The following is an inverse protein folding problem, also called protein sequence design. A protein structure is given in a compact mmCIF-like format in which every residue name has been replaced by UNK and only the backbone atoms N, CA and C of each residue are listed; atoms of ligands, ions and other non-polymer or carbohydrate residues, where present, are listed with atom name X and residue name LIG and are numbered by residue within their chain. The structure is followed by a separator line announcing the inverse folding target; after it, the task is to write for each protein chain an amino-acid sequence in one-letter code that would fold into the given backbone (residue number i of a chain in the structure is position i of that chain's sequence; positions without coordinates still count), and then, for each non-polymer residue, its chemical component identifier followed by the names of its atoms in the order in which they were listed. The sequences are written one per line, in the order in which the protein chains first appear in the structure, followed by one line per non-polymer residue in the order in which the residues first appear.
data_IF_428564600379
#
_entry.id   IF_428564600379
#
_cell.length_a   1.000
_cell.length_b   1.000
_cell.length_c   1.000
_cell.angle_alpha   90.00
_cell.angle_beta   90.00
_cell.angle_gamma   90.00
#
_symmetry.space_group_name_H-M   'P 1'
#
loop_
_entity.id
_entity.type
_entity.pdbx_description
1 polymer ?
#
# COMPACT_ATOMS: atom_id res chain seq x y z
N UNK A 1 26.07 54.17 25.46
CA UNK A 1 26.01 53.40 24.53
C UNK A 1 24.24 52.47 24.31
N UNK A 2 23.66 52.72 23.60
CA UNK A 2 22.60 52.22 23.36
C UNK A 2 22.78 50.64 22.25
N UNK A 3 22.28 49.83 22.05
CA UNK A 3 21.86 48.66 21.38
C UNK A 3 22.31 47.29 22.00
N UNK A 4 21.55 46.54 22.72
CA UNK A 4 20.35 45.47 21.78
C UNK A 4 20.71 44.03 20.94
N UNK A 5 20.33 43.23 21.22
CA UNK A 5 20.36 41.88 21.01
C UNK A 5 21.41 40.71 21.12
N UNK A 6 20.97 39.41 21.80
CA UNK A 6 19.37 38.57 21.69
C UNK A 6 19.65 37.92 22.63
N UNK A 7 18.37 37.20 23.07
CA UNK A 7 17.77 35.49 23.37
C UNK A 7 18.54 35.03 22.15
N UNK A 8 19.85 33.75 22.56
CA UNK A 8 19.36 32.10 21.91
C UNK A 8 19.14 31.48 23.12
N UNK A 9 18.14 31.89 23.97
CA UNK A 9 17.00 31.09 23.53
C UNK A 9 17.32 29.53 23.01
N UNK A 10 17.49 27.78 23.67
CA UNK A 10 16.76 27.53 23.15
C UNK A 10 16.22 27.32 21.94
N UNK A 11 15.87 27.39 20.62
CA UNK A 11 15.17 26.54 19.90
C UNK A 11 15.95 25.21 19.70
N UNK A 12 15.08 24.16 20.80
CA UNK A 12 14.62 23.04 20.64
C UNK A 12 13.75 22.44 19.04
N UNK A 13 15.35 22.62 18.19
CA UNK A 13 14.80 22.16 17.23
C UNK A 13 13.71 20.76 17.45
N UNK A 14 12.33 20.92 17.29
CA UNK A 14 11.26 19.47 17.70
C UNK A 14 11.27 19.21 16.17
N UNK A 15 12.52 18.28 15.69
CA UNK A 15 12.38 17.69 14.64
C UNK A 15 10.95 16.63 15.21
N UNK A 16 9.70 17.27 14.10
CA UNK A 16 8.89 16.49 13.52
C UNK A 16 9.93 14.91 12.82
N UNK A 17 10.05 14.05 14.28
CA UNK A 17 10.54 12.88 13.32
C UNK A 17 9.29 12.33 12.26
N UNK A 18 9.99 12.55 10.88
CA UNK A 18 8.42 11.95 10.20
C UNK A 18 8.36 10.72 10.78
N UNK A 19 7.41 10.18 10.79
CA UNK A 19 6.58 8.89 10.99
C UNK A 19 7.55 7.74 9.46
N UNK A 20 7.99 7.12 9.65
CA UNK A 20 8.62 6.04 9.31
C UNK A 20 7.00 5.46 8.22
N UNK A 21 7.18 5.36 6.67
CA UNK A 21 6.02 5.20 6.03
C UNK A 21 5.96 3.53 6.60
N UNK A 22 4.36 3.38 6.45
CA UNK A 22 4.12 1.96 7.44
C UNK A 22 4.16 1.16 5.96
N UNK A 23 4.42 -0.24 6.70
CA UNK A 23 4.34 -1.43 5.75
C UNK A 23 2.52 -1.60 5.31
N UNK A 24 1.92 -1.21 4.26
CA UNK A 24 0.69 -2.36 4.21
C UNK A 24 0.61 -3.36 3.14
N UNK A 25 -0.58 -4.12 3.57
CA UNK A 25 -0.54 -5.20 2.86
C UNK A 25 -1.62 -5.35 2.40
N UNK A 26 -2.48 -5.53 1.25
CA UNK A 26 -3.61 -5.94 0.49
C UNK A 26 -4.00 -7.91 0.75
N UNK A 27 -4.52 -8.22 1.13
CA UNK A 27 -4.89 -9.95 1.18
C UNK A 27 -6.03 -9.82 0.24
N UNK A 28 -5.87 -10.89 -0.69
CA UNK A 28 -6.56 -11.45 -1.94
C UNK A 28 -8.21 -11.49 -2.07
N UNK A 29 -8.77 -11.43 -0.87
CA UNK A 29 -10.25 -10.53 -0.34
C UNK A 29 -10.40 -9.54 0.52
N UNK A 30 -9.53 -8.77 -0.56
CA UNK A 30 -9.38 -7.26 -0.13
C UNK A 30 -9.75 -6.79 1.50
N UNK A 31 -8.59 -7.50 2.09
CA UNK A 31 -8.16 -6.61 3.42
C UNK A 31 -7.10 -5.94 3.46
N UNK A 32 -7.49 -4.65 3.74
CA UNK A 32 -5.84 -3.67 3.76
C UNK A 32 -5.54 -3.88 5.32
N UNK A 33 -4.34 -3.97 5.60
CA UNK A 33 -3.38 -4.66 6.41
C UNK A 33 -2.62 -3.56 6.44
N UNK A 34 -1.80 -3.14 7.74
CA UNK A 34 -0.69 -2.74 8.59
C UNK A 34 0.45 -3.79 9.14
N UNK A 35 1.72 -4.00 8.41
CA UNK A 35 2.15 -5.07 8.53
C UNK A 35 3.89 -4.60 9.84
N UNK A 36 3.80 -4.98 10.65
CA UNK A 36 4.93 -4.72 11.20
C UNK A 36 6.42 -5.21 11.09
N UNK A 37 7.60 -4.55 10.51
CA UNK A 37 8.53 -5.08 9.93
C UNK A 37 9.23 -5.47 10.49
N UNK A 38 9.56 -5.41 11.96
CA UNK A 38 10.20 -6.02 12.84
C UNK A 38 9.61 -7.25 13.23
N UNK A 39 8.40 -7.71 13.15
CA UNK A 39 7.90 -9.18 14.06
C UNK A 39 6.95 -9.59 12.81
N UNK A 40 6.21 -9.43 12.08
CA UNK A 40 5.84 -9.68 10.43
C UNK A 40 4.42 -9.26 10.98
N UNK A 41 4.37 -9.24 12.03
CA UNK A 41 2.56 -9.49 12.40
C UNK A 41 1.55 -8.24 11.73
N UNK A 42 0.58 -8.72 11.18
CA UNK A 42 -0.29 -7.68 10.63
C UNK A 42 -1.52 -7.62 11.65
N UNK A 43 -1.96 -6.24 11.21
CA UNK A 43 -3.00 -5.56 12.05
C UNK A 43 -4.03 -4.96 10.77
N UNK A 44 -5.23 -5.36 10.53
CA UNK A 44 -6.60 -4.81 9.89
C UNK A 44 -6.48 -3.37 9.96
N UNK A 45 -6.52 -2.61 8.93
CA UNK A 45 -7.32 -1.64 8.49
C UNK A 45 -8.43 -1.34 8.21
N UNK A 46 -9.05 -2.19 7.46
CA UNK A 46 -10.30 -2.10 6.93
C UNK A 46 -10.58 -3.32 6.19
N UNK A 47 -11.95 -3.35 5.00
CA UNK A 47 -12.16 -4.07 4.41
C UNK A 47 -12.26 -3.08 3.08
N UNK A 48 -11.92 -3.18 2.08
CA UNK A 48 -11.56 -2.56 0.72
C UNK A 48 -12.76 -2.92 -0.35
N UNK A 49 -13.31 -4.18 -0.06
CA UNK A 49 -15.17 -4.28 -0.82
C UNK A 49 -14.43 -4.55 -1.99
N UNK A 50 -13.03 -4.94 -1.68
CA UNK A 50 -12.48 -5.37 -3.58
C UNK A 50 -12.21 -7.31 -3.27
N UNK A 51 -12.72 -8.16 -4.54
CA UNK A 51 -11.90 -9.50 -4.18
C UNK A 51 -11.29 -9.58 -5.39
N UNK A 52 -10.74 -10.51 -5.47
CA UNK A 52 -9.32 -11.44 -6.26
C UNK A 52 -8.66 -9.98 -6.15
N UNK A 53 -7.87 -9.24 -5.17
CA UNK A 53 -7.07 -8.64 -5.09
C UNK A 53 -5.70 -9.26 -5.76
N UNK A 54 -4.80 -8.84 -6.72
CA UNK A 54 -4.02 -9.65 -7.35
C UNK A 54 -2.72 -8.55 -7.00
N UNK A 55 -2.80 -7.84 -7.07
CA UNK A 55 -1.57 -6.75 -6.42
C UNK A 55 -1.86 -5.54 -5.40
N UNK A 56 -0.81 -4.59 -5.21
CA UNK A 56 -0.94 -3.69 -4.86
C UNK A 56 0.47 -2.43 -4.98
N UNK A 57 0.38 -1.66 -5.55
CA UNK A 57 1.96 -0.12 -5.15
C UNK A 57 1.62 0.78 -4.65
N UNK A 58 1.82 1.59 -4.15
CA UNK A 58 2.03 3.04 -3.94
C UNK A 58 3.20 4.10 -4.63
N UNK A 59 2.00 5.32 -4.86
CA UNK A 59 2.78 5.90 -5.73
C UNK A 59 4.12 6.75 -4.69
N UNK A 60 4.53 7.69 -5.40
CA UNK A 60 5.54 8.61 -4.60
C UNK A 60 5.04 9.63 -3.79
N UNK A 61 3.67 9.78 -3.81
CA UNK A 61 2.82 10.50 -2.59
C UNK A 61 2.39 9.51 -1.43
N UNK A 62 2.81 8.07 -1.66
CA UNK A 62 2.44 7.18 -0.75
C UNK A 62 0.71 7.14 -0.43
N UNK A 63 0.01 7.28 -1.77
CA UNK A 63 -1.05 6.76 -2.02
C UNK A 63 -0.98 5.41 -2.63
N UNK A 64 -2.10 4.86 -1.96
CA UNK A 64 -1.93 3.24 -2.90
C UNK A 64 -3.06 2.95 -3.91
N UNK A 65 -2.60 1.84 -5.05
CA UNK A 65 -3.02 1.94 -6.13
C UNK A 65 -3.26 0.00 -6.05
N UNK A 66 -3.96 -0.46 -6.10
CA UNK A 66 -4.46 -2.00 -6.69
C UNK A 66 -5.19 -2.29 -7.73
N UNK A 67 -4.80 -3.44 -8.07
CA UNK A 67 -5.84 -4.18 -9.43
C UNK A 67 -6.87 -5.33 -8.54
N UNK A 68 -8.08 -5.30 -8.85
CA UNK A 68 -8.65 -6.60 -8.43
C UNK A 68 -9.54 -7.10 -9.55
N UNK A 69 -10.68 -8.12 -9.43
CA UNK A 69 -11.31 -8.89 -10.47
C UNK A 69 -11.68 -8.04 -11.58
N UNK A 70 -11.37 -8.50 -12.75
CA UNK A 70 -11.53 -7.71 -13.93
C UNK A 70 -10.59 -6.91 -14.65
N UNK A 71 -9.49 -7.04 -13.87
CA UNK A 71 -8.38 -5.87 -14.56
C UNK A 71 -8.41 -4.59 -13.90
N UNK A 72 -9.59 -4.60 -13.17
CA UNK A 72 -10.02 -2.53 -12.77
C UNK A 72 -8.91 -1.89 -11.78
N UNK A 73 -8.02 -0.78 -12.33
CA UNK A 73 -7.40 -0.38 -11.30
C UNK A 73 -8.09 0.30 -10.34
N UNK A 74 -7.88 0.32 -9.12
CA UNK A 74 -8.83 1.06 -8.13
C UNK A 74 -7.54 2.36 -7.18
N UNK A 75 -8.04 2.92 -6.68
CA UNK A 75 -7.28 3.80 -5.93
C UNK A 75 -7.60 3.21 -4.33
N UNK A 76 -6.91 3.19 -3.41
CA UNK A 76 -7.25 3.16 -2.22
C UNK A 76 -6.67 3.58 -0.76
N UNK A 77 -7.65 4.01 -0.26
CA UNK A 77 -7.47 5.17 1.30
C UNK A 77 -6.70 4.37 2.25
N UNK A 78 -5.45 4.59 2.48
CA UNK A 78 -4.77 4.03 2.99
C UNK A 78 -5.30 4.14 5.12
N UNK A 79 -5.69 4.94 5.35
CA UNK A 79 -6.04 5.39 6.26
C UNK A 79 -8.29 4.47 6.60
N UNK A 80 -8.65 4.53 5.48
CA UNK A 80 -10.05 3.64 5.67
C UNK A 80 -10.09 2.76 5.05
N UNK A 81 -9.27 2.13 4.08
CA UNK A 81 -9.35 1.15 3.28
C UNK A 81 -9.93 1.15 2.17
N UNK A 82 -10.84 2.58 1.88
CA UNK A 82 -12.26 2.74 1.01
C UNK A 82 -11.18 3.00 -0.56
N UNK A 83 -11.72 2.05 -1.17
CA UNK A 83 -11.30 1.85 -2.75
C UNK A 83 -12.22 2.34 -3.46
N UNK A 84 -11.57 3.50 -4.61
CA UNK A 84 -12.48 3.99 -5.58
C UNK A 84 -11.71 3.80 -6.97
N UNK A 85 -13.07 3.06 -7.52
CA UNK A 85 -12.27 2.61 -9.16
C UNK A 85 -11.63 3.75 -9.96
N UNK A 86 -10.76 3.76 -10.79
CA UNK A 86 -10.00 4.82 -11.52
C UNK A 86 -10.22 4.18 -12.80
N UNK A 87 -10.30 2.92 -13.49
CA UNK A 87 -10.35 2.51 -14.42
C UNK A 87 -10.53 1.53 -14.97
N UNK A 88 -10.75 0.87 -16.24
CA UNK A 88 -10.48 -0.59 -16.64
C UNK A 88 -9.31 -0.77 -17.42
N UNK A 89 -7.92 -1.56 -16.89
CA UNK A 89 -7.05 -1.79 -17.37
C UNK A 89 -7.24 -2.73 -18.82
N UNK A 90 -8.31 -3.63 -18.78
CA UNK A 90 -8.55 -4.89 -19.77
C UNK A 90 -8.11 -4.72 -21.26
N UNK A 91 -7.75 -3.60 -21.43
CA UNK A 91 -7.51 -2.90 -22.97
C UNK A 91 -6.23 -3.67 -23.68
N UNK A 92 -5.66 -4.26 -22.90
CA UNK A 92 -4.80 -5.34 -22.64
C UNK A 92 -4.39 -6.33 -21.40
N UNK A 93 -5.37 -6.88 -21.09
CA UNK A 93 -5.19 -8.41 -20.21
C UNK A 93 -5.10 -8.47 -19.06
N UNK A 94 -4.84 -9.94 -18.18
CA UNK A 94 -4.68 -9.99 -16.82
C UNK A 94 -3.68 -9.38 -16.04
N UNK A 95 -4.00 -8.66 -15.03
CA UNK A 95 -2.59 -7.86 -14.26
C UNK A 95 -2.49 -8.34 -13.16
N UNK A 96 -1.45 -9.07 -13.09
CA UNK A 96 -0.67 -9.50 -12.34
C UNK A 96 -0.04 -8.96 -10.86
N UNK A 97 0.58 -7.91 -11.54
CA UNK A 97 1.57 -7.00 -10.36
C UNK A 97 1.42 -5.53 -10.33
N UNK A 98 1.56 -5.23 -9.97
CA UNK A 98 1.96 -3.37 -10.08
C UNK A 98 3.17 -2.59 -9.20
N UNK A 99 3.90 -2.03 -9.89
CA UNK A 99 5.04 -1.19 -9.28
C UNK A 99 5.08 -0.01 -9.65
N UNK A 100 5.15 1.34 -9.23
CA UNK A 100 5.47 2.85 -9.24
C UNK A 100 6.94 2.80 -9.10
N UNK A 101 7.61 3.70 -9.76
CA UNK A 101 8.69 3.89 -9.86
C UNK A 101 8.86 5.31 -9.02
N UNK A 102 9.83 6.06 -8.85
CA UNK A 102 10.09 7.30 -8.05
C UNK A 102 9.87 8.28 -8.78
N UNK A 103 9.71 8.32 -9.69
CA UNK A 103 9.06 9.24 -11.33
C UNK A 103 7.91 9.33 -10.94
N UNK A 104 6.82 8.21 -10.60
CA UNK A 104 5.40 8.45 -10.60
C UNK A 104 5.01 6.96 -11.91
N UNK A 105 5.82 6.69 -12.29
CA UNK A 105 5.53 6.05 -13.63
C UNK A 105 4.83 4.42 -12.90
N UNK A 106 3.93 4.36 -12.70
CA UNK A 106 3.17 2.63 -12.76
C UNK A 106 3.44 1.79 -13.49
N UNK A 107 3.86 0.86 -13.20
CA UNK A 107 4.66 0.03 -14.31
C UNK A 107 3.70 -1.28 -13.90
N UNK A 108 3.34 -2.67 -14.73
CA UNK A 108 2.78 -3.41 -14.18
C UNK A 108 3.51 -5.00 -14.97
N UNK A 109 2.83 -5.85 -14.71
CA UNK A 109 2.86 -7.40 -15.20
C UNK A 109 1.80 -7.54 -16.11
N UNK A 110 1.22 -7.82 -16.98
CA UNK A 110 0.32 -8.73 -17.39
C UNK A 110 0.79 -9.17 -19.00
N UNK A 111 -0.47 -10.14 -19.65
CA UNK A 111 -0.65 -11.07 -20.34
C UNK A 111 -1.20 -10.90 -21.32
N UNK A 112 -0.84 -11.47 -22.82
CA UNK A 112 -1.80 -11.01 -24.08
C UNK A 112 -3.36 -12.01 -24.46
N UNK A 113 -3.11 -12.74 -23.61
CA UNK A 113 -4.32 -13.62 -23.02
C UNK A 113 -3.81 -14.67 -22.04
N UNK A 114 -4.68 -15.88 -21.37
CA UNK A 114 -4.06 -16.17 -20.16
C UNK A 114 -2.98 -17.54 -20.32
N UNK A 115 -2.44 -17.45 -21.93
CA UNK A 115 -1.73 -18.09 -22.24
C UNK A 115 -0.22 -18.41 -21.41
N UNK A 116 0.00 -18.84 -21.17
CA UNK A 116 2.21 -18.80 -20.44
C UNK A 116 2.99 -17.91 -21.63
N UNK A 117 3.74 -17.17 -21.45
CA UNK A 117 4.96 -16.79 -22.35
C UNK A 117 4.58 -15.83 -23.54
N UNK A 118 3.28 -15.42 -22.95
CA UNK A 118 2.56 -14.07 -23.56
C UNK A 118 3.13 -12.88 -22.68
N UNK A 119 3.42 -12.85 -21.82
CA UNK A 119 3.59 -11.90 -20.01
C UNK A 119 4.48 -10.66 -21.10
N UNK A 120 4.51 -9.93 -20.21
CA UNK A 120 5.12 -8.29 -20.51
C UNK A 120 4.67 -7.00 -20.04
N UNK A 121 5.92 -6.43 -19.33
CA UNK A 121 6.08 -5.22 -18.67
C UNK A 121 4.87 -3.89 -19.57
N UNK A 122 3.84 -3.70 -18.86
CA UNK A 122 2.90 -2.23 -19.67
C UNK A 122 2.99 -1.67 -18.27
N UNK A 123 2.92 -0.13 -19.13
CA UNK A 123 2.58 0.95 -18.15
C UNK A 123 1.18 1.37 -17.88
N UNK A 124 0.77 1.70 -16.76
CA UNK A 124 -1.09 2.29 -16.59
C UNK A 124 -0.78 4.01 -16.03
N UNK A 125 -1.80 4.46 -16.90
CA UNK A 125 -2.26 5.65 -16.39
C UNK A 125 -2.64 5.46 -15.06
N UNK A 126 -2.47 6.09 -13.81
CA UNK A 126 -2.92 6.05 -12.70
C UNK A 126 -4.01 7.13 -12.75
N UNK A 127 -4.20 8.11 -13.55
CA UNK A 127 -5.60 8.41 -13.22
C UNK A 127 -6.57 8.29 -14.20
N UNK A 128 -6.21 7.44 -15.12
CA UNK A 128 -7.29 6.53 -16.13
C UNK A 128 -7.32 5.43 -16.26
N UNK A 129 -6.46 4.54 -15.88
CA UNK A 129 -6.30 3.28 -15.88
C UNK A 129 -5.66 2.54 -17.19
N UNK A 130 -5.79 3.81 -18.67
CA UNK A 130 -5.16 3.25 -19.57
C UNK A 130 -3.61 2.80 -19.75
N UNK A 131 -3.75 2.04 -20.35
CA UNK A 131 -2.20 0.89 -20.42
C UNK A 131 -1.73 1.04 -21.57
N UNK A 132 -0.54 1.04 -21.38
CA UNK A 132 0.92 1.19 -23.00
C UNK A 132 1.65 -0.09 -22.61
N UNK A 133 1.92 -1.05 -23.72
CA UNK A 133 3.12 -1.72 -23.49
C UNK A 133 4.27 -1.41 -23.71
N UNK A 134 5.39 -1.82 -22.94
CA UNK A 134 6.93 -1.53 -22.75
C UNK A 134 7.73 -2.42 -23.54
N UNK A 135 7.28 -3.82 -23.31
CA UNK A 135 7.66 -4.79 -24.01
C UNK A 135 7.91 -5.98 -23.48
N UNK A 136 8.00 -7.28 -24.12
CA UNK A 136 7.83 -8.95 -23.50
C UNK A 136 8.84 -8.97 -22.16
N UNK A 137 8.88 -9.58 -21.53
CA UNK A 137 9.70 -9.98 -20.78
C UNK A 137 10.68 -11.29 -20.82
N UNK A 138 9.89 -12.15 -22.33
CA UNK A 138 11.16 -12.84 -22.99
C UNK A 138 11.22 -14.27 -22.16
N UNK A 139 12.34 -14.26 -21.21
CA UNK A 139 13.04 -14.98 -20.69
C UNK A 139 11.78 -15.82 -19.30
N UNK A 140 10.87 -14.81 -19.11
CA UNK A 140 9.64 -14.75 -17.85
C UNK A 140 8.53 -15.09 -18.40
N UNK A 141 8.08 -15.93 -17.97
CA UNK A 141 6.54 -16.94 -18.23
C UNK A 141 5.33 -16.40 -17.89
N UNK A 142 5.36 -15.86 -15.92
CA UNK A 142 4.44 -15.88 -15.14
C UNK A 142 4.92 -14.87 -13.94
N UNK A 143 5.04 -13.44 -14.01
CA UNK A 143 5.49 -12.43 -13.00
C UNK A 143 4.56 -12.10 -11.83
N UNK A 144 4.23 -13.00 -11.29
CA UNK A 144 3.31 -13.02 -9.75
C UNK A 144 3.38 -11.31 -9.34
N UNK A 145 5.18 -11.17 -9.22
CA UNK A 145 5.59 -10.58 -7.97
C UNK A 145 6.38 -8.96 -8.44
N UNK A 146 6.55 -7.90 -8.27
CA UNK A 146 7.37 -7.05 -8.85
C UNK A 146 7.77 -5.62 -7.83
N UNK A 147 8.97 -5.44 -7.49
CA UNK A 147 9.46 -3.84 -7.32
C UNK A 147 10.07 -3.42 -7.60
N UNK A 148 10.11 -1.75 -7.55
CA UNK A 148 10.99 -1.40 -8.29
C UNK A 148 12.19 -0.94 -6.88
N UNK A 149 13.63 -0.72 -7.77
CA UNK A 149 14.93 -0.18 -7.13
C UNK A 149 15.16 0.45 -7.51
N UNK A 150 15.10 1.91 -6.58
CA UNK A 150 16.17 3.57 -6.34
C UNK A 150 17.45 3.28 -7.11
N UNK A 151 17.99 2.47 -6.58
CA UNK A 151 19.24 2.86 -6.62
C UNK A 151 20.02 2.48 -8.00
N UNK A 152 19.38 0.94 -8.96
CA UNK A 152 19.54 1.16 -10.33
C UNK A 152 18.65 1.06 -11.04
N UNK A 153 17.62 1.48 -11.04
CA UNK A 153 16.59 1.76 -11.85
C UNK A 153 15.99 1.01 -12.71
N UNK A 154 15.90 -0.24 -11.43
CA UNK A 154 15.26 -1.75 -12.37
C UNK A 154 14.28 -2.07 -11.52
N UNK A 155 13.43 -3.02 -12.12
CA UNK A 155 12.71 -4.00 -11.58
C UNK A 155 12.88 -5.16 -10.89
N UNK A 156 12.80 -6.06 -10.13
CA UNK A 156 12.87 -6.92 -9.45
C UNK A 156 11.86 -7.45 -9.28
N UNK A 157 11.78 -8.66 -9.80
CA UNK A 157 10.59 -9.84 -9.74
C UNK A 157 10.17 -11.05 -9.58
N UNK A 158 9.28 -12.18 -9.02
CA UNK A 158 9.51 -13.43 -9.00
C UNK A 158 8.75 -13.84 -10.24
N UNK A 159 8.86 -14.81 -10.68
CA UNK A 159 8.30 -16.18 -11.86
C UNK A 159 7.70 -17.62 -11.34
N UNK A 160 6.69 -17.49 -10.84
CA UNK A 160 6.48 -18.27 -10.00
C UNK A 160 6.00 -19.36 -10.82
N UNK A 161 6.04 -19.55 -12.26
CA UNK A 161 5.96 -20.64 -13.40
C UNK A 161 7.07 -21.52 -13.36
N UNK A 162 8.26 -20.58 -12.93
CA UNK A 162 9.63 -21.14 -13.22
C UNK A 162 10.29 -21.59 -12.10
N UNK A 163 9.57 -20.75 -11.04
CA UNK A 163 10.82 -20.44 -10.19
C UNK A 163 11.69 -20.08 -10.09
N UNK A 164 11.68 -18.40 -10.62
CA UNK A 164 13.04 -17.77 -10.96
C UNK A 164 13.27 -16.07 -10.15
N UNK A 165 13.88 -15.78 -9.82
CA UNK A 165 14.29 -14.69 -9.46
C UNK A 165 14.68 -13.59 -10.73
N UNK A 166 13.96 -12.83 -10.77
CA UNK A 166 14.07 -11.92 -12.32
C UNK A 166 14.68 -10.21 -11.94
N UNK A 167 15.54 -9.69 -12.88
CA UNK A 167 16.05 -8.71 -13.09
C UNK A 167 15.42 -8.12 -14.41
N UNK A 168 14.09 -6.87 -14.29
CA UNK A 168 13.54 -6.38 -15.86
C UNK A 168 14.19 -5.00 -15.98
N UNK A 169 13.91 -4.74 -16.74
CA UNK A 169 14.57 -3.76 -17.96
C UNK A 169 12.99 -2.55 -17.45
N UNK A 170 12.95 -1.26 -17.28
CA UNK A 170 11.66 -0.47 -17.42
C UNK A 170 11.62 0.01 -18.25
N UNK A 171 12.71 -0.01 -19.39
CA UNK A 171 13.05 0.46 -20.73
C UNK A 171 12.07 -0.21 -21.49
N UNK A 172 13.30 -1.86 -21.45
CA UNK A 172 12.33 -2.88 -23.03
C UNK A 172 11.55 -4.01 -22.45
N UNK A 173 11.02 -3.85 -21.38
CA UNK A 173 10.01 -5.42 -20.41
C UNK A 173 11.23 -6.38 -20.30
N UNK A 174 12.06 -6.48 -21.19
CA UNK A 174 12.88 -7.86 -21.40
C UNK A 174 13.78 -8.19 -19.22
N UNK A 175 13.54 -9.18 -19.07
CA UNK A 175 13.72 -10.10 -17.96
C UNK A 175 15.28 -10.63 -18.01
N UNK A 176 15.66 -10.88 -16.62
CA UNK A 176 17.14 -11.57 -16.53
C UNK A 176 17.06 -12.14 -15.71
N UNK A 177 17.13 -13.93 -15.90
CA UNK A 177 17.00 -14.43 -14.50
C UNK A 177 18.26 -14.83 -14.34
N UNK A 178 18.10 -14.42 -12.69
CA UNK A 178 19.54 -14.20 -11.79
C UNK A 178 19.52 -15.30 -10.95
N UNK A 179 18.30 -16.47 -10.87
CA UNK A 179 18.78 -17.78 -10.00
C UNK A 179 17.42 -18.04 -9.53
N UNK A 180 16.92 -18.87 -8.62
CA UNK A 180 15.99 -19.72 -8.25
C UNK A 180 15.38 -18.54 -7.06
N UNK A 181 13.92 -18.30 -7.03
CA UNK A 181 13.66 -17.57 -6.28
C UNK A 181 13.56 -18.19 -4.61
N UNK A 182 13.17 -17.75 -3.87
CA UNK A 182 13.44 -18.34 -2.60
C UNK A 182 11.83 -19.09 -1.83
N UNK A 183 11.04 -18.57 -2.49
CA UNK A 183 9.79 -19.10 -1.50
C UNK A 183 8.41 -18.59 -1.67
N UNK A 184 8.15 -18.81 -2.94
CA UNK A 184 6.78 -18.61 -3.52
C UNK A 184 6.16 -16.99 -3.77
N UNK A 185 7.09 -16.10 -4.02
CA UNK A 185 6.81 -14.37 -3.68
C UNK A 185 5.62 -13.85 -4.08
N UNK A 186 4.62 -13.28 -3.63
CA UNK A 186 3.42 -12.87 -4.09
C UNK A 186 3.20 -11.48 -4.20
N UNK A 187 4.33 -11.06 -3.54
CA UNK A 187 3.89 -9.23 -3.60
C UNK A 187 5.47 -8.90 -3.07
N UNK A 188 5.51 -7.82 -3.67
CA UNK A 188 7.47 -7.11 -3.06
C UNK A 188 7.11 -5.34 -2.86
N UNK A 189 7.87 -5.01 -1.79
CA UNK A 189 7.89 -3.92 -1.53
C UNK A 189 9.27 -3.40 -0.71
N UNK A 190 9.64 -2.32 -1.40
CA UNK A 190 10.97 -1.87 -1.70
C UNK A 190 10.91 -0.47 -0.17
N UNK A 191 11.21 -0.37 1.05
CA UNK A 191 11.59 0.18 2.04
C UNK A 191 11.67 1.57 1.48
N UNK A 192 11.82 2.58 2.05
CA UNK A 192 12.77 3.84 1.97
C UNK A 192 14.19 4.06 2.20
N UNK A 193 14.58 3.06 2.91
CA UNK A 193 15.84 2.45 3.38
C UNK A 193 16.80 1.57 2.64
N UNK A 194 16.05 0.95 1.45
CA UNK A 194 16.59 -0.10 0.36
C UNK A 194 15.96 -1.22 0.72
N UNK A 195 15.51 -1.79 2.28
CA UNK A 195 15.31 -3.18 2.13
C UNK A 195 14.11 -3.96 1.24
N UNK A 196 14.20 -4.77 0.74
CA UNK A 196 13.31 -5.64 0.27
C UNK A 196 12.22 -6.46 0.95
N UNK A 197 11.07 -6.04 1.28
CA UNK A 197 10.17 -7.01 1.78
C UNK A 197 8.97 -7.78 0.80
N UNK A 198 9.21 -8.85 1.35
CA UNK A 198 7.93 -9.36 0.29
C UNK A 198 7.22 -10.91 1.06
N UNK A 199 5.97 -11.03 0.74
CA UNK A 199 5.11 -11.89 1.20
C UNK A 199 5.37 -13.36 0.39
N UNK A 200 5.72 -14.26 1.50
CA UNK A 200 6.20 -15.84 0.98
C UNK A 200 5.58 -16.94 1.04
N UNK A 201 4.80 -17.85 0.97
CA UNK A 201 4.07 -19.41 0.97
C UNK A 201 5.08 -20.49 0.87
N UNK A 202 4.72 -21.68 1.43
CA UNK A 202 5.53 -22.46 1.74
C UNK A 202 5.11 -23.36 0.19
N UNK A 203 4.30 -23.17 0.04
CA UNK A 203 3.92 -23.88 -0.85
C UNK A 203 3.00 -22.90 -1.63
N UNK A 204 2.35 -22.70 -3.42
CA UNK A 204 1.49 -21.79 -3.46
C UNK A 204 -0.13 -21.57 -2.87
N UNK A 205 -0.32 -20.12 -2.68
CA UNK A 205 -0.77 -20.17 -1.65
C UNK A 205 -1.29 -20.58 -0.13
N UNK A 206 -0.31 -20.12 0.89
CA UNK A 206 -0.26 -20.85 2.01
C UNK A 206 -0.63 -19.67 2.69
N UNK A 207 -1.06 -20.43 3.94
CA UNK A 207 -2.01 -19.59 4.96
C UNK A 207 -1.44 -19.99 6.38
N UNK A 208 -1.32 -18.97 7.46
CA UNK A 208 -1.05 -17.15 7.13
C UNK A 208 0.09 -16.85 5.94
N UNK A 209 0.58 -16.19 5.49
CA UNK A 209 1.34 -15.31 4.54
C UNK A 209 2.35 -14.88 5.63
N UNK A 210 3.89 -15.55 5.37
CA UNK A 210 4.82 -14.72 5.72
C UNK A 210 5.43 -13.88 5.31
N UNK A 211 5.97 -12.64 6.11
CA UNK A 211 6.62 -11.65 5.68
C UNK A 211 7.99 -12.13 5.85
N UNK A 212 9.26 -12.05 4.73
CA UNK A 212 10.66 -12.27 4.65
C UNK A 212 10.90 -11.08 4.14
N UNK A 213 12.27 -10.69 4.28
CA UNK A 213 13.43 -9.64 3.69
C UNK A 213 14.26 -10.66 2.23
N UNK A 214 14.44 -10.25 1.23
CA UNK A 214 15.32 -10.18 0.22
C UNK A 214 16.02 -9.81 -0.31
N UNK A 215 17.09 -10.57 -0.01
CA UNK A 215 18.26 -10.10 -1.16
C UNK A 215 18.52 -10.08 -2.53
N UNK A 216 17.92 -8.81 -2.78
CA UNK A 216 17.81 -8.81 -4.66
C UNK A 216 18.89 -9.30 -5.44
N UNK A 217 19.86 -9.10 -5.25
CA UNK A 217 21.09 -9.98 -6.01
C UNK A 217 21.35 -11.78 -5.78
N UNK A 218 21.31 -11.74 -5.17
CA UNK A 218 21.25 -13.55 -4.81
C UNK A 218 19.66 -14.14 -4.52
N UNK A 219 18.90 -13.70 -4.31
CA UNK A 219 17.53 -13.94 -4.00
C UNK A 219 17.52 -14.50 -3.51
N UNK A 220 18.50 -14.49 -1.99
CA UNK A 220 17.74 -15.13 -0.73
C UNK A 220 17.23 -14.85 0.17
N UNK A 221 15.78 -15.33 0.61
CA UNK A 221 14.84 -14.62 1.73
C UNK A 221 15.70 -14.91 3.39
N UNK A 222 15.03 -14.13 4.31
CA UNK A 222 15.28 -14.47 5.56
C UNK A 222 13.59 -13.99 6.24
N UNK A 223 13.17 -15.20 6.76
CA UNK A 223 11.86 -14.91 7.77
C UNK A 223 12.04 -13.31 8.55
N UNK A 224 11.02 -12.91 8.69
CA UNK A 224 11.24 -11.76 9.35
C UNK A 224 9.63 -12.21 10.47
N UNK A 225 7.98 -12.81 9.94
CA UNK A 225 7.53 -13.36 11.05
C UNK A 225 6.27 -13.75 9.72
N UNK A 226 5.12 -14.38 10.75
CA UNK A 226 3.96 -14.34 9.88
C UNK A 226 3.12 -12.91 10.39
N UNK A 227 2.26 -12.88 8.92
CA UNK A 227 1.47 -11.63 8.62
C UNK A 227 0.18 -11.64 9.44
N UNK A 228 -0.12 -13.70 9.48
CA UNK A 228 -1.51 -13.32 10.36
C UNK A 228 -2.70 -13.10 9.59
N UNK A 229 -2.24 -12.85 8.42
CA UNK A 229 -3.83 -12.88 7.36
C UNK A 229 -3.17 -13.44 5.96
N UNK A 230 -4.59 -14.53 5.52
CA UNK A 230 -3.89 -15.25 4.26
C UNK A 230 -3.84 -14.84 3.14
N UNK A 231 -3.36 -15.06 2.22
CA UNK A 231 -3.19 -14.85 0.40
C UNK A 231 -3.05 -12.99 0.48
N UNK A 232 -1.97 -12.22 1.25
CA UNK A 232 -1.20 -11.34 1.19
C UNK A 232 -0.71 -10.71 -0.16
N UNK A 233 -1.36 -10.86 -1.56
CA UNK A 233 -0.87 -10.47 -2.61
C UNK A 233 -0.47 -9.11 -2.88
N UNK A 234 -0.86 -7.95 -2.11
CA UNK A 234 -0.38 -6.99 -2.61
C UNK A 234 0.40 -6.27 -1.08
N UNK A 235 1.37 -5.51 -1.56
CA UNK A 235 2.56 -5.12 -0.68
C UNK A 235 2.96 -3.67 -0.87
N UNK A 236 3.34 -2.89 0.16
CA UNK A 236 3.22 -1.21 -0.38
C UNK A 236 3.77 -0.67 0.90
N UNK A 237 4.95 0.27 0.62
CA UNK A 237 4.94 1.38 1.82
C UNK A 237 4.59 2.52 1.40
N UNK A 238 3.89 3.13 2.17
CA UNK A 238 2.63 4.34 2.21
C UNK A 238 2.95 5.01 3.82
N UNK A 239 2.36 6.15 3.37
CA UNK A 239 1.95 7.27 4.58
C UNK A 239 0.63 7.52 4.28
N UNK A 240 -0.03 7.27 5.36
CA UNK A 240 -1.28 7.19 5.37
C UNK A 240 -1.51 9.00 5.30
N UNK A 241 -2.88 9.38 4.83
CA UNK A 241 -2.81 11.26 4.84
C UNK A 241 -3.27 11.21 6.67
N UNK A 242 -2.97 12.65 6.68
CA UNK A 242 -3.38 12.73 7.85
C UNK A 242 -4.98 12.93 8.37
N UNK A 243 -5.24 12.60 9.03
CA UNK A 243 -6.97 12.26 9.66
C UNK A 243 -7.43 14.03 9.84
N UNK A 244 -8.60 13.67 9.23
CA UNK A 244 -9.28 15.43 9.34
C UNK A 244 -10.19 15.61 10.11
N UNK A 245 -9.37 15.80 11.89
CA UNK A 245 -10.09 15.74 13.26
C UNK A 245 -11.92 16.29 13.01
N UNK A 246 -12.58 15.57 13.37
CA UNK A 246 -14.08 16.18 13.49
C UNK A 246 -14.97 15.71 12.61
N UNK A 247 -14.71 15.68 11.24
CA UNK A 247 -15.27 14.97 9.96
C UNK A 247 -15.04 13.86 9.86
N UNK A 248 -16.44 13.07 10.36
CA UNK A 248 -16.49 12.04 11.45
C UNK A 248 -17.37 11.54 10.29
N UNK A 249 -18.18 11.88 9.52
CA UNK A 249 -19.13 11.59 8.60
C UNK A 249 -18.38 11.76 6.94
N UNK A 250 -17.48 12.27 6.49
CA UNK A 250 -16.31 11.91 5.74
C UNK A 250 -17.24 13.26 4.55
N UNK A 251 -18.36 14.02 4.85
CA UNK A 251 -19.11 14.85 3.82
C UNK A 251 -18.00 16.18 3.57
N UNK A 252 -16.21 16.35 4.18
CA UNK A 252 -15.59 17.60 3.70
C UNK A 252 -16.24 18.52 4.57
N UNK A 253 -16.49 18.43 5.88
CA UNK A 253 -16.98 19.31 6.76
C UNK A 253 -16.76 18.69 8.54
N UNK A 254 -16.29 19.53 9.39
CA UNK A 254 -16.33 19.29 10.86
C UNK A 254 -17.16 20.03 11.29
N UNK A 255 -18.44 19.76 11.23
CA UNK A 255 -20.03 20.29 11.69
C UNK A 255 -20.74 19.25 12.61
N UNK A 256 -21.95 20.08 12.68
CA UNK A 256 -23.11 19.81 13.55
C UNK A 256 -23.81 18.43 12.73
N UNK A 257 -23.30 17.43 11.56
CA UNK A 257 -23.80 17.21 11.34
C UNK A 257 -22.85 15.47 11.26
N UNK A 258 -21.75 15.56 11.87
CA UNK A 258 -21.11 14.88 12.19
C UNK A 258 -21.11 14.31 13.73
N UNK A 259 -22.40 14.75 14.53
CA UNK A 259 -22.57 14.46 15.85
C UNK A 259 -23.13 13.15 16.10
N UNK A 260 -23.70 12.47 14.70
CA UNK A 260 -24.31 11.19 14.87
C UNK A 260 -23.34 10.25 15.27
N UNK A 261 -22.25 10.61 14.02
CA UNK A 261 -21.32 9.85 13.26
C UNK A 261 -19.94 9.77 13.96
N UNK A 262 -19.70 10.64 14.85
CA UNK A 262 -18.99 10.63 15.93
C UNK A 262 -19.25 9.87 17.22
N UNK A 263 -20.41 10.03 17.68
CA UNK A 263 -21.26 9.80 18.82
C UNK A 263 -21.15 7.68 18.34
N UNK A 264 -21.32 7.10 16.98
CA UNK A 264 -21.13 5.69 16.63
C UNK A 264 -20.19 5.52 16.35
N UNK A 265 -18.77 6.33 16.39
CA UNK A 265 -17.60 5.87 15.92
C UNK A 265 -16.71 5.79 17.74
N UNK A 266 -17.51 5.96 18.43
CA UNK A 266 -17.04 6.02 20.13
C UNK A 266 -17.52 4.50 20.31
N UNK A 267 -19.27 4.75 20.49
CA UNK A 267 -19.98 3.21 21.14
C UNK A 267 -19.91 2.23 20.39
N UNK A 268 -19.64 1.93 19.13
CA UNK A 268 -19.32 0.66 18.14
C UNK A 268 -18.69 1.02 17.07
N UNK A 269 -17.15 1.08 16.93
CA UNK A 269 -16.44 1.28 15.78
C UNK A 269 -16.46 0.59 14.74
N UNK A 270 -16.67 -0.83 15.18
CA UNK A 270 -17.43 -2.00 13.87
C UNK A 270 -18.28 -1.21 13.08
N UNK A 271 -19.59 -1.03 14.17
CA UNK A 271 -20.86 -0.46 13.36
C UNK A 271 -20.61 0.46 12.46
N UNK A 272 -19.49 1.50 13.30
CA UNK A 272 -19.30 2.76 12.56
C UNK A 272 -18.69 2.74 11.23
N UNK A 273 -17.69 1.76 11.30
CA UNK A 273 -17.19 1.27 9.84
C UNK A 273 -17.88 0.71 8.91
N UNK A 274 -19.58 -0.13 9.23
CA UNK A 274 -20.19 -0.58 8.40
C UNK A 274 -21.26 0.50 8.05
N UNK A 275 -21.19 2.10 8.59
CA UNK A 275 -22.37 2.90 8.47
C UNK A 275 -21.40 4.08 7.51
N UNK A 276 -20.08 4.31 7.83
CA UNK A 276 -19.41 5.25 6.90
C UNK A 276 -18.55 4.52 6.76
N UNK A 277 -18.21 3.63 5.80
CA UNK A 277 -16.84 2.97 5.28
C UNK A 277 -15.76 3.39 4.62
N UNK A 278 -16.01 4.21 4.13
CA UNK A 278 -15.00 5.65 3.73
C UNK A 278 -14.01 6.30 4.97
N UNK A 279 -14.84 6.67 6.02
CA UNK A 279 -14.49 7.28 6.85
C UNK A 279 -13.48 7.14 8.04
N UNK A 280 -12.27 7.44 7.85
CA UNK A 280 -11.06 7.19 8.56
C UNK A 280 -11.78 7.02 10.14
N UNK A 281 -11.89 5.75 11.04
CA UNK A 281 -12.32 6.51 12.61
C UNK A 281 -11.42 7.66 13.14
N UNK A 282 -9.78 7.74 12.85
CA UNK A 282 -8.70 8.37 12.94
C UNK A 282 -9.73 10.09 13.09
N UNK A 283 -10.56 10.09 12.15
CA UNK A 283 -11.38 11.43 11.98
C UNK A 283 -12.22 11.99 13.19
N UNK A 284 -12.44 11.07 14.32
CA UNK A 284 -13.02 11.12 15.54
C UNK A 284 -11.85 10.95 16.97
N UNK A 285 -10.76 10.68 16.55
CA UNK A 285 -9.61 10.50 17.37
C UNK A 285 -9.11 12.81 17.47
N UNK A 286 -9.76 13.32 18.31
CA UNK A 286 -9.65 14.50 18.26
C UNK A 286 -8.39 14.91 19.22
N UNK A 287 -8.06 14.30 20.17
CA UNK A 287 -7.40 14.76 20.68
C UNK A 287 -5.89 14.17 20.25
N UNK A 288 -5.67 13.57 19.41
CA UNK A 288 -4.75 13.02 18.77
C UNK A 288 -3.64 12.29 19.65
N UNK A 289 -4.03 11.66 20.77
CA UNK A 289 -3.48 10.60 21.52
C UNK A 289 -4.14 9.00 20.77
N UNK A 290 -4.46 8.95 19.43
CA UNK A 290 -4.46 7.38 19.00
C UNK A 290 -5.50 6.11 19.45
N UNK A 291 -6.43 7.20 20.09
CA UNK A 291 -7.26 6.43 20.62
C UNK A 291 -9.44 7.24 20.32
N UNK A 292 -9.91 6.52 19.93
CA UNK A 292 -11.29 7.06 19.57
C UNK A 292 -12.19 6.80 20.98
N UNK A 293 -12.03 7.54 21.93
CA UNK A 293 -13.22 7.52 23.31
C UNK A 293 -13.98 8.29 23.80
N UNK A 294 -14.21 8.63 24.95
CA UNK A 294 -15.19 9.99 25.65
C UNK A 294 -14.48 11.03 26.12
N UNK A 295 -12.54 11.29 25.74
CA UNK A 295 -11.95 12.18 25.92
C UNK A 295 -12.22 13.00 24.71
N UNK A 296 -12.18 12.11 23.38
CA UNK A 296 -12.62 13.15 22.32
C UNK A 296 -13.86 13.89 22.06
N UNK A 297 -14.81 14.01 23.39
CA UNK A 297 -16.15 14.75 23.60
C UNK A 297 -15.81 16.22 23.43
N UNK A 298 -14.93 16.36 24.33
CA UNK A 298 -14.79 17.92 24.71
C UNK A 298 -14.22 18.43 23.81
N UNK A 299 -13.25 18.12 22.62
CA UNK A 299 -12.27 18.60 21.84
C UNK A 299 -13.06 19.15 20.43
N UNK A 300 -13.70 17.73 20.18
CA UNK A 300 -15.14 17.74 19.09
C UNK A 300 -15.78 18.78 19.17
N UNK A 301 -16.57 19.30 20.59
CA UNK A 301 -17.17 20.41 20.81
C UNK A 301 -16.89 21.38 20.83
N UNK A 302 -15.87 21.54 21.04
CA UNK A 302 -14.62 22.70 20.99
C UNK A 302 -14.65 22.80 20.09
N UNK A 303 -13.83 21.70 18.85
CA UNK A 303 -13.85 21.96 17.60
C UNK A 303 -15.08 22.83 16.95
N UNK A 304 -16.54 22.21 17.10
CA UNK A 304 -18.07 22.77 16.25
C UNK A 304 -18.03 23.96 16.86
N UNK A 305 -17.65 24.50 18.26
CA UNK A 305 -17.68 26.37 17.90
C UNK A 305 -16.89 26.96 17.90
N UNK A 306 -15.98 26.54 17.23
CA UNK A 306 -15.15 27.25 16.74
C UNK A 306 -13.92 28.12 17.81
N UNK A 307 -13.22 26.83 18.78
CA UNK A 307 -12.93 27.16 19.79
C UNK A 307 -11.21 26.26 19.60
N UNK A 308 -10.84 25.98 18.82
CA UNK A 308 -10.13 25.16 18.66
C UNK A 308 -8.09 25.97 18.91
#
# INVERSE_FOLDING_TARGET
MRTIRSAALLAALAQIAQAQPTLYGLSFDGKLITINTATGAGTLVGNTGLSSCDAMSADPSGRLFAVSANDDLYRIDASSACAALIGDVSQVEYVEELAFSPAGILFAAGSANADVGAERLITIDPSTGQSATVGLFGVAHDVDAMAWFPDDGMLYGSDLTLGAWLRISPVTGAAVNLGPQPNFLYALAVSPSGVLYATAHTSGGGSPSTLVTVDRLSGAATVVGAVGFDTVAGLAFASPPAPVPGDANCDGHADILDINAFVAAIIDPAQYALLYPCCPLANADINGDGHVDVIDINPFVALLLGRS
#
